data_IF_785543914728
#
_entry.id   IF_785543914728
#
_cell.length_a   1.000
_cell.length_b   1.000
_cell.length_c   1.000
_cell.angle_alpha   90.00
_cell.angle_beta   90.00
_cell.angle_gamma   90.00
#
_symmetry.space_group_name_H-M   'P 1'
#
loop_
_entity.id
_entity.type
_entity.pdbx_description
1 polymer ?
#
# COMPACT_ATOMS: atom_id res chain seq x y z
N UNK A 1 -7.66 11.48 4.20
CA UNK A 1 -6.79 9.99 3.42
C UNK A 1 -6.18 9.40 4.81
N UNK A 2 -5.33 8.79 4.71
CA UNK A 2 -4.75 7.90 6.04
C UNK A 2 -3.65 6.99 5.22
N UNK A 3 -2.04 6.99 5.80
CA UNK A 3 -0.82 6.45 5.55
C UNK A 3 -0.37 5.43 6.37
N UNK A 4 -0.83 5.11 7.58
CA UNK A 4 -0.25 4.28 8.83
C UNK A 4 -0.13 3.03 9.16
N UNK A 5 0.25 2.25 8.57
CA UNK A 5 0.36 0.69 9.04
C UNK A 5 -0.35 -0.30 7.77
N UNK A 6 -1.05 0.48 6.90
CA UNK A 6 -1.36 -0.08 5.57
C UNK A 6 -0.63 -1.51 4.71
N UNK A 7 -0.82 -2.68 4.77
CA UNK A 7 -0.33 -3.86 4.91
C UNK A 7 -0.96 -4.67 4.07
N UNK A 8 -1.89 -4.94 3.92
CA UNK A 8 -2.96 -5.93 3.62
C UNK A 8 -4.36 -4.93 2.57
N UNK A 9 -4.93 -5.68 1.57
CA UNK A 9 -5.93 -4.74 0.96
C UNK A 9 -7.35 -5.22 2.21
N UNK A 10 -7.33 -5.99 3.01
CA UNK A 10 -8.25 -5.37 4.15
C UNK A 10 -7.95 -4.04 5.05
N UNK A 11 -6.63 -3.77 5.59
CA UNK A 11 -6.42 -2.35 6.12
C UNK A 11 -7.02 -1.22 5.02
N UNK A 12 -6.59 -1.62 3.80
CA UNK A 12 -7.21 -0.39 2.69
C UNK A 12 -9.31 -0.46 2.82
N UNK A 13 -9.34 -1.18 3.25
CA UNK A 13 -11.00 -1.67 3.38
C UNK A 13 -11.44 -0.73 4.32
N UNK A 14 -10.58 -1.23 5.71
CA UNK A 14 -11.12 -0.72 6.51
C UNK A 14 -10.99 1.16 6.47
N UNK A 15 -9.92 1.07 6.33
CA UNK A 15 -9.45 2.66 5.94
C UNK A 15 -10.85 3.75 5.42
N UNK A 16 -10.66 3.00 4.16
CA UNK A 16 -11.83 3.37 3.54
C UNK A 16 -13.71 3.80 4.09
N UNK A 17 -13.89 2.33 4.16
CA UNK A 17 -14.52 2.37 5.37
C UNK A 17 -15.12 3.30 6.50
N UNK A 18 -13.71 3.61 7.31
CA UNK A 18 -13.76 4.46 8.41
C UNK A 18 -13.67 6.18 7.88
N UNK A 19 -13.99 6.00 6.43
CA UNK A 19 -14.14 7.41 6.06
C UNK A 19 -12.68 7.90 5.28
N UNK A 20 -11.96 7.21 5.08
CA UNK A 20 -10.51 7.79 4.54
C UNK A 20 -11.30 8.17 2.85
N UNK A 21 -10.81 8.76 1.92
CA UNK A 21 -10.76 9.11 0.47
C UNK A 21 -10.25 8.08 -0.35
N UNK A 22 -8.58 8.13 0.46
CA UNK A 22 -7.52 7.07 -0.07
C UNK A 22 -6.11 6.96 0.98
N UNK A 23 -5.76 5.80 0.60
CA UNK A 23 -4.33 5.47 1.52
C UNK A 23 -3.51 5.76 0.78
N UNK A 24 -2.40 5.78 1.88
CA UNK A 24 -0.91 6.37 1.12
C UNK A 24 0.01 5.10 1.75
N UNK A 25 1.15 4.53 0.84
CA UNK A 25 1.82 3.65 1.16
C UNK A 25 2.93 3.82 1.30
N UNK A 26 4.13 3.75 2.46
CA UNK A 26 5.24 3.80 2.44
C UNK A 26 6.73 3.08 2.54
N UNK A 27 6.42 1.88 3.36
CA UNK A 27 7.52 1.39 3.46
C UNK A 27 7.37 0.12 2.73
N UNK A 28 6.31 -0.65 2.28
CA UNK A 28 5.79 -1.04 1.66
C UNK A 28 6.74 -1.15 -0.01
N UNK A 29 6.53 0.39 -0.56
CA UNK A 29 7.21 0.93 -1.68
C UNK A 29 8.46 0.99 -1.49
N UNK A 30 9.12 0.91 -0.46
CA UNK A 30 10.67 0.89 -0.28
C UNK A 30 11.11 -0.55 -0.41
N UNK A 31 10.35 -1.23 0.24
CA UNK A 31 10.83 -3.06 -0.16
C UNK A 31 10.64 -3.44 -1.34
N UNK A 32 9.37 -2.95 -2.19
CA UNK A 32 9.49 -3.45 -3.77
C UNK A 32 10.34 -2.75 -4.16
N UNK A 33 10.92 -1.50 -3.83
CA UNK A 33 12.36 -1.35 -4.47
C UNK A 33 13.82 -1.98 -4.42
N UNK A 34 13.82 -1.97 -3.24
CA UNK A 34 15.16 -2.62 -2.73
C UNK A 34 14.80 -4.16 -3.36
N UNK A 35 13.72 -4.77 -3.71
CA UNK A 35 14.03 -6.42 -3.81
C UNK A 35 13.73 -6.62 -5.26
N UNK A 36 13.35 -5.51 -6.16
CA UNK A 36 13.13 -5.68 -7.72
C UNK A 36 13.42 -4.21 -8.20
N UNK A 37 13.25 -3.22 -7.63
CA UNK A 37 13.46 -2.11 -8.13
C UNK A 37 11.94 -1.64 -8.86
N UNK A 38 11.95 -0.28 -9.85
CA UNK A 38 10.35 0.03 -10.42
C UNK A 38 9.91 -1.32 -10.68
N UNK A 39 9.71 -2.71 -10.97
CA UNK A 39 9.05 -3.72 -11.10
C UNK A 39 8.60 -4.24 -9.84
N UNK A 40 9.05 -4.47 -8.65
CA UNK A 40 9.12 -4.98 -7.79
C UNK A 40 8.19 -3.75 -7.06
N UNK A 41 7.88 -2.51 -6.99
CA UNK A 41 7.52 -1.69 -6.61
C UNK A 41 5.81 -1.82 -7.46
N UNK A 42 5.70 -1.99 -8.89
CA UNK A 42 4.52 -2.24 -9.26
C UNK A 42 4.24 -3.64 -8.57
N UNK A 43 4.42 -4.84 -8.40
CA UNK A 43 3.86 -5.73 -7.70
C UNK A 43 3.42 -5.54 -6.49
N UNK A 44 4.48 -4.45 -5.68
CA UNK A 44 3.90 -4.32 -4.16
C UNK A 44 2.22 -3.63 -4.60
N UNK A 45 2.22 -2.86 -5.15
CA UNK A 45 1.10 -2.05 -5.86
C UNK A 45 0.11 -2.83 -6.48
N UNK A 46 0.37 -3.91 -7.01
CA UNK A 46 -0.80 -4.88 -7.45
C UNK A 46 -1.01 -5.97 -6.07
N UNK A 47 -0.37 -6.36 -5.30
CA UNK A 47 -0.78 -7.03 -4.22
C UNK A 47 -1.88 -5.99 -3.36
N UNK A 48 -1.85 -5.23 -3.58
CA UNK A 48 -2.80 -4.46 -2.35
C UNK A 48 -4.36 -3.85 -3.18
N UNK A 49 -3.98 -4.56 -4.35
CA UNK A 49 -5.22 -3.57 -5.34
C UNK A 49 -6.23 -5.17 -5.19
#
# INVERSE_FOLDING_TARGET
FVDTGIRTGTDVLKALALGAQAVFIGRPVLYGLACGGQDGVKTVLNILK
#
